data_IF_080184282398
#
_entry.id   IF_080184282398
#
_cell.length_a   1.000
_cell.length_b   1.000
_cell.length_c   1.000
_cell.angle_alpha   90.00
_cell.angle_beta   90.00
_cell.angle_gamma   90.00
#
_symmetry.space_group_name_H-M   'P 1'
#
loop_
_entity.id
_entity.type
_entity.pdbx_description
1 polymer ?
#
# COMPACT_ATOMS: atom_id res chain seq x y z
N UNK A 1 -17.01 -0.54 -14.22
CA UNK A 1 -16.19 -1.94 -14.22
C UNK A 1 -17.09 -2.08 -12.95
N UNK A 2 -16.38 -3.42 -12.52
CA UNK A 2 -16.20 -3.48 -11.05
C UNK A 2 -14.85 -2.76 -10.27
N UNK A 3 -15.21 -2.54 -9.31
CA UNK A 3 -13.97 -1.92 -8.36
C UNK A 3 -12.99 -3.06 -8.24
N UNK A 4 -11.53 -2.83 -8.57
CA UNK A 4 -10.74 -3.38 -8.68
C UNK A 4 -9.93 -3.06 -7.19
N UNK A 5 -9.36 -4.23 -6.33
CA UNK A 5 -8.35 -3.81 -5.00
C UNK A 5 -7.13 -4.63 -5.07
N UNK A 6 -6.06 -3.78 -5.51
CA UNK A 6 -4.86 -4.86 -5.74
C UNK A 6 -3.84 -5.04 -4.58
N UNK A 7 -3.63 -6.70 -4.42
CA UNK A 7 -3.48 -7.02 -3.11
C UNK A 7 -2.70 -8.50 -3.50
N UNK A 8 -1.59 -8.80 -2.75
CA UNK A 8 -0.66 -10.13 -2.61
C UNK A 8 0.73 -8.99 -3.04
N UNK A 9 1.65 -9.14 -2.00
CA UNK A 9 2.72 -8.65 -2.68
C UNK A 9 3.28 -7.43 -2.63
N UNK A 10 1.75 -6.00 -2.22
CA UNK A 10 1.75 -4.73 -2.56
C UNK A 10 3.02 -4.59 -0.94
N UNK A 11 3.47 -3.28 -1.30
CA UNK A 11 4.25 -2.82 -0.17
C UNK A 11 4.25 -1.14 -0.47
N UNK A 12 4.56 -0.84 0.84
CA UNK A 12 4.79 1.06 0.90
C UNK A 12 5.53 1.63 -0.05
N UNK A 13 6.85 1.05 -0.28
CA UNK A 13 7.83 1.50 -1.13
C UNK A 13 7.80 1.21 -2.53
N UNK A 14 6.66 0.80 -3.10
CA UNK A 14 6.03 0.37 -4.70
C UNK A 14 4.99 0.78 -4.54
N UNK A 15 3.94 1.85 -3.91
CA UNK A 15 2.87 2.02 -3.80
C UNK A 15 2.73 2.77 -5.26
N UNK A 16 3.69 3.95 -5.74
CA UNK A 16 3.85 4.83 -6.79
C UNK A 16 3.71 4.08 -8.04
N UNK A 17 4.75 3.19 -8.37
CA UNK A 17 5.00 2.64 -9.41
C UNK A 17 3.85 1.55 -10.00
N UNK A 18 2.92 0.85 -8.69
CA UNK A 18 1.57 0.49 -8.71
C UNK A 18 0.76 0.86 -9.33
N UNK A 19 0.42 2.25 -8.39
CA UNK A 19 -0.56 3.05 -9.45
C UNK A 19 -0.49 3.61 -10.72
N UNK A 20 0.92 3.99 -11.22
CA UNK A 20 1.48 4.47 -12.38
C UNK A 20 0.93 3.52 -13.64
N UNK A 21 1.12 2.33 -13.20
CA UNK A 21 1.68 1.09 -14.33
C UNK A 21 0.03 0.41 -14.49
N UNK A 22 -0.61 0.37 -13.64
CA UNK A 22 -1.60 -0.30 -13.46
C UNK A 22 -2.92 0.82 -13.42
N UNK A 23 -2.79 1.64 -13.12
CA UNK A 23 -4.12 2.24 -12.43
C UNK A 23 -4.93 2.14 -11.68
N UNK A 24 -5.05 1.20 -10.49
CA UNK A 24 -5.62 0.68 -9.78
C UNK A 24 -5.89 1.91 -8.82
N UNK A 25 -6.66 2.39 -7.83
CA UNK A 25 -7.54 2.84 -6.92
C UNK A 25 -7.78 2.75 -5.75
N UNK A 26 -7.62 1.13 -5.25
CA UNK A 26 -7.83 0.60 -4.06
C UNK A 26 -6.43 -0.67 -3.83
N UNK A 27 -6.20 -0.50 -2.81
CA UNK A 27 -5.05 -1.58 -2.43
C UNK A 27 -5.31 -2.00 -1.07
N UNK A 28 -4.63 -3.18 -0.64
CA UNK A 28 -4.61 -3.87 0.19
C UNK A 28 -3.89 -4.11 1.02
N UNK A 29 -2.91 -3.39 1.54
CA UNK A 29 -1.25 -4.20 1.87
C UNK A 29 -1.16 -4.39 3.43
N UNK A 30 -0.16 -4.41 3.96
CA UNK A 30 0.53 -4.82 4.84
C UNK A 30 1.16 -3.61 5.43
N UNK A 31 1.32 -2.91 6.69
CA UNK A 31 2.49 -2.27 6.88
C UNK A 31 2.57 -2.48 8.49
N UNK A 32 3.73 -3.77 8.63
CA UNK A 32 4.03 -4.47 9.62
C UNK A 32 4.92 -3.65 10.49
N UNK A 33 4.90 -3.75 11.43
CA UNK A 33 6.02 -3.37 12.20
C UNK A 33 7.80 -3.57 12.08
N UNK A 34 8.62 -3.46 12.05
CA UNK A 34 9.80 -3.90 11.59
C UNK A 34 9.99 -4.69 12.59
N UNK A 35 10.84 -6.01 12.19
CA UNK A 35 11.16 -6.76 13.78
C UNK A 35 10.53 -8.33 13.66
N UNK A 36 8.86 -8.37 13.19
CA UNK A 36 8.01 -8.99 13.17
C UNK A 36 8.37 -10.66 12.55
N UNK A 37 8.09 -11.39 13.70
CA UNK A 37 8.27 -13.09 13.50
C UNK A 37 6.75 -13.74 12.88
N UNK A 38 6.98 -14.33 12.18
CA UNK A 38 5.41 -15.04 12.01
C UNK A 38 4.51 -15.47 12.84
N UNK A 39 5.17 -15.57 13.94
CA UNK A 39 3.98 -16.08 15.36
C UNK A 39 3.58 -15.11 15.49
N UNK A 40 4.16 -14.08 15.80
CA UNK A 40 3.93 -13.03 16.45
C UNK A 40 2.64 -12.06 15.89
N UNK A 41 0.97 -11.75 16.69
CA UNK A 41 0.43 -11.01 16.59
C UNK A 41 0.77 -10.10 15.47
N UNK A 42 -0.11 -10.36 14.20
CA UNK A 42 0.22 -8.56 13.67
C UNK A 42 -0.12 -7.69 13.71
N UNK A 43 0.94 -6.63 13.84
CA UNK A 43 0.58 -5.10 14.32
C UNK A 43 1.09 -4.44 13.35
N UNK A 44 0.11 -3.46 12.90
CA UNK A 44 0.62 -2.06 12.07
C UNK A 44 1.30 -1.16 12.73
N UNK A 45 2.15 -0.96 11.94
CA UNK A 45 3.24 0.40 12.17
C UNK A 45 1.96 1.50 11.35
N UNK A 46 2.23 2.61 11.88
CA UNK A 46 1.15 3.85 11.75
C UNK A 46 2.35 4.57 10.78
N UNK A 47 3.51 5.06 11.41
CA UNK A 47 4.10 5.66 10.60
C UNK A 47 4.26 4.78 8.73
N UNK A 48 4.59 3.53 8.49
CA UNK A 48 4.80 3.08 7.36
C UNK A 48 3.20 3.35 6.75
N UNK A 49 2.05 3.64 7.68
CA UNK A 49 0.83 3.60 6.77
C UNK A 49 0.79 4.84 6.26
N UNK A 50 1.04 5.76 7.34
CA UNK A 50 1.55 7.33 7.06
C UNK A 50 2.11 7.92 5.81
N UNK A 51 3.50 6.73 5.37
CA UNK A 51 4.69 6.79 4.44
C UNK A 51 3.87 6.56 3.10
N UNK A 52 3.17 5.42 2.83
CA UNK A 52 2.50 5.38 1.81
C UNK A 52 1.59 5.96 1.33
N UNK A 53 0.72 6.38 2.54
CA UNK A 53 -0.70 7.33 2.02
C UNK A 53 0.08 8.70 1.86
N UNK A 54 0.69 8.77 1.96
CA UNK A 54 2.05 10.81 1.67
C UNK A 54 2.36 10.15 0.12
N UNK A 55 2.99 9.30 -0.02
CA UNK A 55 3.45 8.72 -1.28
C UNK A 55 2.35 8.33 -2.19
N UNK A 56 1.57 7.89 -2.31
CA UNK A 56 0.01 7.94 -3.16
C UNK A 56 -0.51 9.07 -3.44
N UNK A 57 -0.72 9.86 -2.22
CA UNK A 57 -0.94 11.67 -2.27
C UNK A 57 -0.86 12.60 -3.29
N UNK A 58 0.29 12.28 -3.62
CA UNK A 58 1.24 13.02 -4.98
C UNK A 58 1.21 12.70 -6.41
N UNK A 59 0.20 11.19 -6.33
CA UNK A 59 0.20 10.65 -7.73
C UNK A 59 -1.32 11.61 -8.31
N UNK A 60 -1.15 11.98 -9.14
CA UNK A 60 -2.35 12.75 -10.13
C UNK A 60 -3.53 11.83 -10.23
N UNK A 61 -4.66 12.30 -9.86
CA UNK A 61 -5.74 11.77 -10.49
C UNK A 61 -5.97 11.46 -11.70
N UNK A 62 -5.98 10.37 -12.80
CA UNK A 62 -6.76 10.60 -14.06
C UNK A 62 -7.81 11.63 -14.17
N UNK A 63 -8.07 12.39 -15.12
CA UNK A 63 -9.31 13.37 -15.67
C UNK A 63 -10.64 12.17 -16.01
#
# INVERSE_FOLDING_TARGET
GPTVVAAGAVRPHGLVDLVESTGVREVHMRCPREGMTPDEPQRTDEALVRRAVEAVRTVPLPE
#
